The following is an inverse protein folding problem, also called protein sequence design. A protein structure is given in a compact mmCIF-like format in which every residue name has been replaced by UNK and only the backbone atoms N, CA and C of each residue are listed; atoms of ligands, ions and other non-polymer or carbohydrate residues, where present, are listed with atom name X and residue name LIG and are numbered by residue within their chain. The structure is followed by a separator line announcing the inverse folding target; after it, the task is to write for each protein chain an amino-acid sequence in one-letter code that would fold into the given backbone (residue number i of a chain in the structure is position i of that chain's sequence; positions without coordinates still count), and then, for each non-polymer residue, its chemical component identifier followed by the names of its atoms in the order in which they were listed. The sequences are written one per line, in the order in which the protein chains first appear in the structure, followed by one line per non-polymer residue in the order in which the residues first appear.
data_IF_934097526822
#
_entry.id   IF_934097526822
#
_cell.length_a   1.000
_cell.length_b   1.000
_cell.length_c   1.000
_cell.angle_alpha   90.00
_cell.angle_beta   90.00
_cell.angle_gamma   90.00
#
_symmetry.space_group_name_H-M   'P 1'
#
loop_
_entity.id
_entity.type
_entity.pdbx_description
1 polymer ?
#
# COMPACT_ATOMS: atom_id res chain seq x y z
N UNK A 1 -12.91 -17.26 8.54
CA UNK A 1 -13.07 -17.07 7.58
C UNK A 1 -11.80 -16.31 7.44
N UNK A 2 -11.38 -16.27 6.02
CA UNK A 2 -9.83 -15.58 5.34
C UNK A 2 -10.42 -14.12 5.26
N UNK A 3 -9.25 -13.08 6.00
CA UNK A 3 -9.19 -12.10 5.26
C UNK A 3 -8.46 -11.48 4.15
N UNK A 4 -9.16 -10.77 3.55
CA UNK A 4 -8.42 -10.00 2.22
C UNK A 4 -8.42 -8.65 2.56
N UNK A 5 -7.16 -8.60 2.39
CA UNK A 5 -6.27 -7.56 2.79
C UNK A 5 -5.91 -6.86 1.59
N UNK A 6 -6.72 -5.69 1.45
CA UNK A 6 -6.43 -4.90 0.29
C UNK A 6 -5.52 -3.41 0.78
N UNK A 7 -4.32 -3.22 0.95
CA UNK A 7 -3.33 -2.74 0.79
C UNK A 7 -2.96 -1.43 -0.48
N UNK A 8 -2.86 -0.20 -0.69
CA UNK A 8 -2.81 0.34 -1.51
C UNK A 8 -2.02 1.80 -1.33
N UNK A 9 -0.18 1.50 -1.74
CA UNK A 9 0.70 2.59 -1.75
C UNK A 9 0.71 3.41 -2.96
N UNK A 10 0.75 4.69 -2.47
CA UNK A 10 0.78 6.08 -2.49
C UNK A 10 2.10 6.81 -2.35
N UNK A 11 2.63 6.82 -4.07
CA UNK A 11 4.01 7.33 -3.95
C UNK A 11 4.45 8.60 -5.41
N UNK A 12 4.60 9.19 -5.06
CA UNK A 12 5.50 10.31 -5.95
C UNK A 12 7.06 10.83 -5.64
N UNK A 13 7.83 10.54 -6.22
CA UNK A 13 9.10 11.15 -5.78
C UNK A 13 9.23 12.67 -6.37
N UNK A 14 9.97 12.59 -5.65
CA UNK A 14 10.82 14.47 -6.57
C UNK A 14 11.84 14.04 -7.40
N UNK A 15 11.46 14.29 -8.50
CA UNK A 15 12.26 13.87 -9.81
C UNK A 15 13.33 15.03 -10.08
N UNK A 16 14.52 14.97 -9.92
CA UNK A 16 15.78 16.25 -10.49
C UNK A 16 15.43 16.63 -11.23
N UNK A 17 15.91 18.10 -11.43
CA UNK A 17 16.39 18.66 -12.69
C UNK A 17 17.82 18.59 -13.11
N UNK A 18 17.46 19.06 -14.02
CA UNK A 18 18.96 19.66 -15.05
C UNK A 18 19.65 20.33 -14.48
N UNK A 19 20.91 19.67 -13.38
CA UNK A 19 22.10 20.78 -12.42
C UNK A 19 23.23 20.43 -13.00
N UNK A 20 23.63 21.58 -13.17
CA UNK A 20 25.87 21.48 -13.69
C UNK A 20 26.21 22.24 -12.82
N UNK A 21 27.83 21.60 -12.89
CA UNK A 21 28.87 22.23 -11.99
C UNK A 21 28.41 24.33 -12.21
N UNK A 22 28.25 24.45 -12.93
CA UNK A 22 28.19 25.77 -13.33
C UNK A 22 27.05 26.14 -12.28
N UNK A 23 26.05 25.51 -11.75
CA UNK A 23 24.56 26.07 -10.92
C UNK A 23 24.86 25.83 -9.28
N UNK A 24 26.12 25.21 -9.08
CA UNK A 24 26.23 25.56 -7.96
C UNK A 24 26.48 26.87 -7.24
N UNK A 25 25.60 27.08 -5.70
CA UNK A 25 25.53 27.97 -5.07
C UNK A 25 24.34 29.17 -5.83
N UNK A 26 24.03 28.95 -6.86
CA UNK A 26 23.31 30.04 -7.75
C UNK A 26 21.68 30.09 -6.94
N UNK A 27 21.26 28.95 -5.98
CA UNK A 27 19.69 29.01 -5.66
C UNK A 27 18.98 28.66 -6.06
N UNK A 28 19.35 27.79 -6.92
CA UNK A 28 18.34 27.06 -7.74
C UNK A 28 17.94 25.47 -7.22
N UNK A 29 16.47 25.16 -7.18
CA UNK A 29 16.33 24.18 -6.51
C UNK A 29 17.05 22.80 -7.48
N UNK A 30 17.06 21.81 -7.08
CA UNK A 30 17.84 20.43 -7.19
C UNK A 30 16.73 19.64 -8.00
N UNK A 31 15.50 20.13 -7.36
CA UNK A 31 13.98 19.34 -8.24
C UNK A 31 13.16 20.48 -9.54
N UNK A 32 13.15 19.70 -10.40
CA UNK A 32 12.36 19.97 -11.37
C UNK A 32 11.27 20.19 -10.99
N UNK A 33 10.73 21.11 -10.01
CA UNK A 33 8.99 21.18 -9.69
C UNK A 33 8.30 21.30 -10.40
N UNK A 34 8.33 22.28 -11.83
CA UNK A 34 7.31 22.12 -12.26
C UNK A 34 7.02 20.87 -13.26
N UNK A 35 8.17 20.01 -13.91
CA UNK A 35 7.67 19.08 -14.16
C UNK A 35 6.94 17.82 -13.74
N UNK A 36 7.80 17.80 -11.80
CA UNK A 36 7.23 17.35 -10.95
C UNK A 36 5.06 17.00 -10.66
N UNK A 37 4.95 18.46 -10.93
CA UNK A 37 3.23 18.85 -10.49
C UNK A 37 2.73 18.58 -11.94
N UNK A 38 3.31 18.75 -13.19
CA UNK A 38 2.99 18.66 -14.48
C UNK A 38 2.49 17.14 -14.56
N UNK A 39 3.73 16.10 -14.04
CA UNK A 39 3.73 14.46 -14.10
C UNK A 39 2.47 14.46 -13.27
N UNK A 40 2.38 14.79 -11.52
CA UNK A 40 1.33 14.33 -10.88
C UNK A 40 -0.26 14.94 -11.37
N UNK A 41 -0.01 15.77 -11.76
CA UNK A 41 -1.35 16.69 -12.65
C UNK A 41 -1.83 15.20 -13.35
N UNK A 42 -1.03 14.91 -14.50
CA UNK A 42 -1.87 13.57 -15.83
C UNK A 42 -1.52 11.98 -14.52
N UNK A 43 -1.09 11.59 -14.16
CA UNK A 43 -1.04 10.72 -13.17
C UNK A 43 -2.76 10.67 -12.31
N UNK A 44 -2.88 11.97 -11.94
CA UNK A 44 -4.15 12.35 -10.75
C UNK A 44 -5.34 12.03 -11.74
N UNK A 45 -4.95 12.67 -13.01
CA UNK A 45 -6.35 12.49 -14.27
C UNK A 45 -6.72 10.63 -14.55
N UNK A 46 -5.50 9.92 -14.98
CA UNK A 46 -5.85 8.74 -15.06
C UNK A 46 -5.77 7.91 -14.24
N UNK A 47 -5.13 7.81 -12.70
CA UNK A 47 -5.05 6.71 -11.90
C UNK A 47 -5.80 7.57 -10.72
N UNK A 48 -5.44 8.41 -10.21
CA UNK A 48 -6.10 8.95 -8.60
C UNK A 48 -7.69 9.32 -8.73
N UNK A 49 -8.07 9.93 -9.16
CA UNK A 49 -9.33 10.67 -9.13
C UNK A 49 -10.46 9.37 -9.90
N UNK A 50 -9.98 8.89 -10.80
CA UNK A 50 -10.70 7.49 -10.94
C UNK A 50 -10.82 6.44 -10.55
N UNK A 51 -9.60 5.96 -10.03
CA UNK A 51 -9.50 5.14 -8.77
C UNK A 51 -10.07 5.38 -7.62
N UNK A 52 -10.29 6.69 -6.79
CA UNK A 52 -10.73 6.51 -5.51
C UNK A 52 -12.33 7.12 -5.56
N UNK A 53 -12.75 7.68 -6.81
CA UNK A 53 -14.23 8.13 -6.73
C UNK A 53 -14.80 6.47 -6.89
N UNK A 54 -14.02 5.63 -7.32
CA UNK A 54 -14.89 3.94 -7.41
C UNK A 54 -14.25 3.57 -6.09
N UNK A 55 -13.37 3.58 -5.37
CA UNK A 55 -13.16 3.16 -3.50
C UNK A 55 -14.33 3.76 -3.15
N UNK A 56 -14.07 5.03 -3.01
CA UNK A 56 -15.48 6.01 -2.33
C UNK A 56 -17.26 5.29 -2.97
N UNK A 57 -17.46 5.10 -3.58
CA UNK A 57 -18.71 4.38 -4.32
C UNK A 57 -18.68 2.42 -3.87
N UNK A 58 -17.16 2.14 -4.21
CA UNK A 58 -17.37 0.80 -3.28
C UNK A 58 -17.89 0.71 -1.66
N UNK A 59 -17.00 1.69 -1.12
CA UNK A 59 -16.93 1.84 0.66
C UNK A 59 -18.36 2.15 1.02
N UNK A 60 -19.33 2.90 0.30
CA UNK A 60 -20.96 3.14 0.07
C UNK A 60 -21.73 1.95 0.07
N UNK A 61 -21.57 1.61 -1.15
CA UNK A 61 -22.42 0.30 -1.36
C UNK A 61 -22.32 -1.05 -0.73
N UNK A 62 -20.72 -1.31 -0.41
CA UNK A 62 -20.11 -2.33 0.77
C UNK A 62 -20.08 -2.09 2.30
N UNK A 63 -21.01 -2.14 2.84
CA UNK A 63 -20.67 -2.00 4.10
C UNK A 63 -19.75 -2.82 4.85
N UNK A 64 -19.24 -3.91 4.50
CA UNK A 64 -18.24 -4.95 4.63
C UNK A 64 -16.94 -4.43 4.34
N UNK A 65 -16.76 -3.61 3.21
CA UNK A 65 -15.66 -3.47 2.12
C UNK A 65 -14.79 -2.81 3.01
N UNK A 66 -13.52 -2.74 3.12
CA UNK A 66 -12.07 -2.67 3.86
C UNK A 66 -11.17 -2.44 2.79
N UNK A 67 -10.01 -1.30 3.44
CA UNK A 67 -8.69 -1.22 2.66
C UNK A 67 -7.68 -0.55 3.58
N UNK A 68 -6.29 -0.95 3.39
CA UNK A 68 -5.55 0.04 4.24
C UNK A 68 -4.92 1.17 2.89
N UNK A 69 -4.19 2.21 3.59
CA UNK A 69 -3.34 3.15 1.93
C UNK A 69 -2.39 3.03 3.48
N UNK A 70 -1.00 3.28 2.28
CA UNK A 70 0.25 3.63 2.45
C UNK A 70 0.42 5.12 1.69
N UNK A 71 0.32 6.45 2.28
CA UNK A 71 0.15 7.58 1.28
C UNK A 71 2.20 8.48 1.84
N UNK A 72 2.67 8.15 0.55
CA UNK A 72 4.29 8.72 1.37
C UNK A 72 4.28 10.58 1.63
N UNK A 73 4.62 10.81 2.39
CA UNK A 73 4.92 12.37 2.35
C UNK A 73 5.14 13.06 1.28
N UNK A 74 6.14 12.68 0.18
CA UNK A 74 6.53 13.14 -0.87
C UNK A 74 5.05 13.89 -2.08
N UNK A 75 4.37 12.25 -1.71
CA UNK A 75 3.16 11.98 -2.28
C UNK A 75 1.98 13.62 -2.04
N UNK A 76 2.34 13.46 -0.74
CA UNK A 76 1.55 14.00 -0.19
C UNK A 76 1.46 16.08 -0.21
N UNK A 77 2.77 16.00 -0.50
CA UNK A 77 3.48 17.28 -0.60
C UNK A 77 3.09 17.89 -2.39
N UNK A 78 2.72 16.89 -3.31
CA UNK A 78 2.66 17.23 -4.79
C UNK A 78 1.35 16.96 -4.91
N UNK A 79 0.43 16.39 -4.05
CA UNK A 79 -0.93 16.17 -4.15
C UNK A 79 -1.74 17.70 -3.40
N UNK A 80 -1.32 18.40 -2.69
CA UNK A 80 -1.18 19.47 -1.70
C UNK A 80 -0.82 20.70 -3.06
N UNK A 81 -0.11 20.70 -3.81
CA UNK A 81 0.15 21.91 -5.11
C UNK A 81 -0.77 21.50 -6.16
N UNK A 82 -0.57 20.36 -6.89
CA UNK A 82 -1.07 19.79 -8.16
C UNK A 82 -2.56 19.49 -8.05
N UNK A 83 -2.96 18.94 -7.07
CA UNK A 83 -4.19 17.91 -7.27
C UNK A 83 -5.04 18.01 -5.84
N UNK A 84 -5.22 19.15 -5.06
CA UNK A 84 -5.72 19.15 -3.57
C UNK A 84 -6.83 18.11 -3.36
N UNK A 85 -7.70 18.42 -4.48
CA UNK A 85 -9.10 17.10 -4.68
C UNK A 85 -8.82 15.98 -4.32
N UNK A 86 -7.39 15.62 -4.85
CA UNK A 86 -7.00 13.85 -4.50
C UNK A 86 -6.91 13.69 -3.08
N UNK A 87 -6.78 14.74 -2.22
CA UNK A 87 -6.02 14.82 -1.00
C UNK A 87 -7.48 14.73 0.17
N UNK A 88 -8.35 15.84 -0.32
CA UNK A 88 -9.38 15.64 0.02
C UNK A 88 -10.55 14.06 0.20
N UNK A 89 -9.72 13.65 -1.34
CA UNK A 89 -11.02 12.29 -1.81
C UNK A 89 -10.28 11.33 -0.76
N UNK A 90 -9.10 11.05 -0.39
CA UNK A 90 -8.25 10.60 0.66
C UNK A 90 -8.75 10.62 1.93
N UNK A 91 -9.15 11.76 2.26
CA UNK A 91 -9.21 11.92 4.12
C UNK A 91 -11.17 11.67 3.97
N UNK A 92 -11.89 11.90 2.71
CA UNK A 92 -13.13 11.50 2.80
C UNK A 92 -13.04 9.70 3.22
N UNK A 93 -12.09 8.95 2.88
CA UNK A 93 -11.82 7.47 2.39
C UNK A 93 -11.84 6.71 3.86
N UNK A 94 -10.47 8.15 4.38
CA UNK A 94 -10.21 7.58 5.79
C UNK A 94 -11.28 8.06 6.82
N UNK A 95 -12.16 8.70 6.82
CA UNK A 95 -12.89 9.35 7.54
C UNK A 95 -14.29 8.61 7.48
N UNK A 96 -14.69 8.11 6.43
CA UNK A 96 -15.28 6.86 6.76
C UNK A 96 -15.48 5.49 7.88
N UNK A 97 -13.75 5.66 8.38
CA UNK A 97 -13.49 4.33 9.73
C UNK A 97 -13.58 2.77 9.21
N UNK A 98 -13.23 2.74 7.97
CA UNK A 98 -13.51 1.92 7.08
C UNK A 98 -11.39 1.09 6.59
N UNK A 99 -11.08 2.65 6.20
CA UNK A 99 -9.69 2.61 5.52
C UNK A 99 -8.77 2.84 6.86
N UNK A 100 -8.24 1.91 6.78
CA UNK A 100 -6.83 2.19 8.06
C UNK A 100 -5.86 2.73 7.44
N UNK A 101 -4.65 3.18 8.07
CA UNK A 101 -3.51 3.81 7.36
C UNK A 101 -2.14 3.07 7.69
N UNK A 102 -1.14 2.82 6.82
CA UNK A 102 0.04 2.30 7.05
C UNK A 102 1.09 3.24 7.09
N UNK A 103 2.20 3.13 8.32
CA UNK A 103 3.69 4.24 8.20
C UNK A 103 4.30 3.72 7.40
N UNK A 104 5.30 4.22 6.72
CA UNK A 104 6.51 4.36 6.71
C UNK A 104 7.37 5.43 6.77
N UNK A 105 8.60 5.44 5.68
CA UNK A 105 9.24 6.48 5.72
C UNK A 105 8.68 7.52 4.81
N UNK A 106 9.13 8.89 5.59
CA UNK A 106 8.81 10.25 4.86
C UNK A 106 8.67 10.52 3.16
N UNK A 107 9.99 9.99 2.92
CA UNK A 107 10.48 10.23 1.77
C UNK A 107 10.28 9.00 0.80
N UNK A 108 10.03 8.18 1.26
CA UNK A 108 9.84 6.66 0.74
C UNK A 108 11.48 6.12 0.55
N UNK A 109 12.38 6.16 1.46
CA UNK A 109 13.90 6.14 1.28
C UNK A 109 14.53 4.68 1.78
N UNK A 110 15.21 4.55 1.50
CA UNK A 110 16.31 3.23 2.47
C UNK A 110 16.28 3.58 3.45
N UNK A 111 16.01 4.27 4.38
CA UNK A 111 16.77 4.96 5.58
C UNK A 111 17.32 4.39 6.40
N UNK A 112 16.71 3.05 6.28
CA UNK A 112 16.98 1.85 7.44
C UNK A 112 18.63 1.20 6.99
N UNK A 113 19.31 1.48 5.80
CA UNK A 113 20.62 1.49 5.07
C UNK A 113 21.46 2.27 5.82
N UNK A 114 20.76 3.64 6.46
CA UNK A 114 21.60 4.71 6.69
C UNK A 114 21.60 4.64 8.51
N UNK A 115 22.20 5.79 9.43
CA UNK A 115 22.74 5.33 10.53
C UNK A 115 21.41 5.49 11.28
N UNK A 116 21.01 4.79 12.48
CA UNK A 116 19.72 4.86 12.95
C UNK A 116 19.01 6.30 13.58
N UNK A 117 19.45 7.19 13.83
CA UNK A 117 18.34 8.83 13.64
C UNK A 117 17.80 8.67 11.77
N UNK A 118 18.36 8.51 11.07
CA UNK A 118 17.62 8.66 9.94
C UNK A 118 16.36 8.34 9.93
N UNK A 119 16.37 6.57 9.63
CA UNK A 119 15.57 6.29 9.99
C UNK A 119 13.99 6.67 11.25
N UNK A 120 14.15 6.82 12.14
CA UNK A 120 13.85 7.03 13.05
C UNK A 120 13.25 8.46 12.84
N UNK A 121 13.46 9.38 12.48
CA UNK A 121 13.31 10.93 12.01
C UNK A 121 12.54 10.92 11.14
N UNK A 122 12.14 9.92 9.94
CA UNK A 122 11.73 9.95 9.10
C UNK A 122 10.18 9.38 8.96
N UNK A 123 10.38 8.21 10.11
CA UNK A 123 9.43 7.49 10.39
C UNK A 123 8.23 8.14 11.11
N UNK A 124 8.91 9.42 12.61
CA UNK A 124 8.10 10.44 13.35
C UNK A 124 7.31 11.13 12.30
N UNK A 125 7.96 12.00 11.37
CA UNK A 125 8.34 12.54 10.41
C UNK A 125 6.61 12.56 9.79
N UNK A 126 6.67 11.01 9.27
CA UNK A 126 5.45 10.18 8.43
C UNK A 126 4.79 10.34 9.37
N UNK A 127 4.51 9.87 10.30
CA UNK A 127 3.30 9.63 11.73
C UNK A 127 2.84 10.92 12.07
N UNK A 128 3.68 12.13 11.72
CA UNK A 128 2.84 13.34 12.68
C UNK A 128 2.45 14.30 11.66
N UNK A 129 3.08 13.48 9.65
CA UNK A 129 2.03 14.11 8.72
C UNK A 129 0.59 13.18 8.70
N UNK A 130 0.78 11.69 9.28
CA UNK A 130 -0.59 11.36 8.55
C UNK A 130 -1.65 11.66 10.09
N UNK A 131 -1.17 11.98 11.29
CA UNK A 131 -1.81 12.91 12.53
C UNK A 131 -2.55 13.60 11.75
N UNK A 132 -1.75 14.96 11.69
CA UNK A 132 -2.18 16.42 10.99
C UNK A 132 -3.07 16.19 9.66
N UNK A 133 -2.44 15.15 8.73
CA UNK A 133 -3.55 15.13 7.13
C UNK A 133 -4.92 14.50 7.53
N UNK A 134 -4.89 13.62 8.57
CA UNK A 134 -5.83 12.51 8.25
C UNK A 134 -6.68 12.21 9.95
N UNK A 135 -6.08 12.80 11.17
CA UNK A 135 -6.47 12.52 12.06
C UNK A 135 -6.21 11.18 13.05
N UNK A 136 -5.50 10.09 12.09
CA UNK A 136 -5.61 9.00 12.67
C UNK A 136 -3.92 8.57 13.30
N UNK A 137 -3.62 7.53 13.95
CA UNK A 137 -2.49 7.55 14.50
C UNK A 137 -1.91 6.09 13.60
N UNK A 138 -1.10 5.75 12.87
CA UNK A 138 -0.58 4.13 12.44
C UNK A 138 -0.11 3.61 13.30
N UNK A 139 -0.71 2.43 13.23
CA UNK A 139 -0.47 1.33 14.09
C UNK A 139 0.51 -0.05 13.26
N UNK A 140 0.34 0.12 12.54
CA UNK A 140 1.48 -0.37 11.00
C UNK A 140 2.40 -0.20 10.62
N UNK A 141 3.25 -1.07 10.25
CA UNK A 141 4.72 0.17 9.52
C UNK A 141 4.90 -0.98 8.41
N UNK A 142 5.25 -0.28 7.02
CA UNK A 142 5.62 -1.12 5.82
C UNK A 142 7.73 0.07 5.72
N UNK A 143 8.06 -0.83 5.34
CA UNK A 143 9.37 0.03 4.54
C UNK A 143 9.18 -0.34 3.33
N UNK A 144 10.14 0.89 2.53
CA UNK A 144 10.47 0.72 1.08
C UNK A 144 10.67 -0.61 0.68
N UNK A 145 9.69 -0.97 -0.15
CA UNK A 145 9.92 -2.14 -0.93
C UNK A 145 9.32 -3.70 -0.46
N UNK A 146 8.62 -2.94 1.02
CA UNK A 146 8.40 -4.39 1.94
C UNK A 146 9.60 -4.83 2.57
N UNK A 147 10.57 -4.38 2.67
CA UNK A 147 11.62 -4.65 3.27
C UNK A 147 11.84 -5.03 4.70
N UNK A 148 12.51 -6.35 4.61
CA UNK A 148 12.45 -6.65 6.42
C UNK A 148 13.66 -7.10 6.95
N UNK A 149 14.11 -6.62 8.29
CA UNK A 149 14.90 -7.94 8.45
C UNK A 149 14.37 -7.77 10.33
N UNK A 150 14.90 -8.54 10.94
CA UNK A 150 14.88 -8.50 12.49
C UNK A 150 15.31 -7.47 13.32
N UNK A 151 16.49 -6.03 12.73
CA UNK A 151 16.51 -4.80 12.98
C UNK A 151 15.02 -4.04 13.21
N UNK A 152 14.89 -3.85 11.71
CA UNK A 152 13.32 -3.31 11.54
C UNK A 152 12.16 -4.04 12.08
N UNK A 153 12.15 -5.13 12.45
CA UNK A 153 10.92 -5.55 13.61
C UNK A 153 11.43 -4.92 14.91
N UNK A 154 12.39 -5.26 15.56
CA UNK A 154 12.48 -4.65 17.04
C UNK A 154 12.64 -2.89 16.67
N UNK A 155 12.74 -2.52 15.84
CA UNK A 155 12.58 -1.19 15.56
C UNK A 155 11.17 -0.49 15.59
N UNK A 156 10.47 -1.27 15.14
CA UNK A 156 8.82 -1.14 14.83
C UNK A 156 8.36 -1.83 15.98
N UNK A 157 8.69 -2.67 17.02
CA UNK A 157 8.10 -2.76 18.15
C UNK A 157 8.39 -2.08 19.61
N UNK A 158 9.99 -1.70 19.37
CA UNK A 158 10.26 -0.53 20.34
C UNK A 158 9.54 0.69 20.28
N UNK A 159 8.41 1.13 19.15
CA UNK A 159 8.10 2.67 18.82
C UNK A 159 6.48 2.12 19.00
N UNK A 160 6.08 0.60 19.26
CA UNK A 160 4.68 0.63 19.46
C UNK A 160 3.31 0.42 18.19
N UNK A 161 4.66 0.15 17.29
CA UNK A 161 3.94 -0.63 16.44
C UNK A 161 3.47 -1.82 16.94
N UNK A 162 2.08 -2.03 15.66
CA UNK A 162 1.88 -3.58 16.27
C UNK A 162 1.93 -4.42 14.92
N UNK A 163 2.16 -4.28 14.02
CA UNK A 163 2.24 -4.56 12.97
C UNK A 163 3.68 -4.49 11.87
N UNK A 164 3.56 -5.22 11.33
CA UNK A 164 5.06 -4.95 9.92
C UNK A 164 4.28 -4.98 8.96
N UNK A 165 4.37 -5.01 7.61
CA UNK A 165 3.97 -5.51 6.15
C UNK A 165 5.52 -5.78 5.79
N UNK A 166 5.61 -7.14 5.24
CA UNK A 166 7.38 -7.96 5.07
C UNK A 166 6.45 -8.63 3.34
N UNK A 167 7.73 -8.59 2.29
CA UNK A 167 7.46 -9.47 1.12
C UNK A 167 7.25 -11.06 1.37
N UNK A 168 5.66 -11.51 0.67
CA UNK A 168 6.13 -13.12 1.08
C UNK A 168 6.77 -13.97 -0.04
N UNK A 169 8.09 -13.62 -0.02
CA UNK A 169 8.80 -14.00 -1.01
C UNK A 169 9.16 -15.44 -0.22
N UNK A 170 9.20 -16.92 -0.94
CA UNK A 170 9.88 -17.98 -0.29
C UNK A 170 11.13 -18.56 -0.32
N UNK A 171 11.88 -17.75 -0.06
CA UNK A 171 13.07 -17.19 0.46
C UNK A 171 13.63 -17.09 2.09
N UNK A 172 12.46 -16.24 2.09
CA UNK A 172 12.21 -15.36 3.27
C UNK A 172 10.95 -16.35 4.54
N UNK A 173 10.17 -16.69 3.69
CA UNK A 173 9.21 -17.83 4.05
C UNK A 173 9.69 -19.19 4.51
N UNK A 174 11.33 -19.82 4.27
CA UNK A 174 11.46 -21.07 4.03
C UNK A 174 10.28 -22.48 4.01
N UNK A 175 9.33 -22.25 2.78
CA UNK A 175 8.45 -23.08 2.74
C UNK A 175 7.04 -23.01 3.52
N UNK A 176 7.24 -21.57 4.18
CA UNK A 176 5.56 -21.16 5.06
C UNK A 176 5.18 -20.63 3.57
N UNK A 177 3.83 -20.55 5.02
CA UNK A 177 2.69 -19.71 3.51
C UNK A 177 2.65 -18.35 3.92
N UNK A 178 2.23 -17.51 2.67
CA UNK A 178 2.12 -16.04 2.87
C UNK A 178 0.99 -15.47 4.01
N UNK A 179 0.18 -16.55 3.97
CA UNK A 179 -1.13 -16.60 4.39
C UNK A 179 -1.66 -16.52 5.92
N UNK A 180 -1.02 -16.11 6.43
CA UNK A 180 -0.31 -16.59 8.47
C UNK A 180 -0.27 -15.41 8.60
N UNK A 181 -0.40 -14.98 10.17
CA UNK A 181 -0.14 -14.07 10.57
C UNK A 181 1.44 -14.78 11.30
N UNK A 182 2.51 -14.18 11.15
CA UNK A 182 3.54 -14.48 12.02
C UNK A 182 4.17 -13.31 13.26
N UNK A 183 5.05 -13.38 13.93
CA UNK A 183 6.07 -12.51 14.70
C UNK A 183 7.03 -12.70 14.38
N UNK A 184 8.02 -11.61 14.45
CA UNK A 184 9.59 -11.68 14.42
C UNK A 184 10.30 -12.26 15.40
N UNK A 185 10.82 -13.04 15.20
CA UNK A 185 11.90 -14.25 16.28
C UNK A 185 12.34 -13.26 17.52
N UNK A 186 12.60 -12.04 16.80
CA UNK A 186 13.50 -10.96 17.85
C UNK A 186 12.67 -9.70 18.32
N UNK A 187 11.44 -9.49 17.82
CA UNK A 187 10.02 -8.28 18.36
C UNK A 187 8.81 -9.29 18.72
N UNK A 188 8.76 -10.26 19.64
CA UNK A 188 7.39 -10.93 19.73
C UNK A 188 6.38 -10.59 19.30
N UNK A 189 6.00 -9.39 20.32
CA UNK A 189 4.64 -8.91 20.21
C UNK A 189 4.06 -7.97 18.86
N UNK A 190 5.50 -8.20 17.79
CA UNK A 190 5.01 -6.96 16.36
C UNK A 190 4.16 -8.27 15.69
N UNK A 191 3.57 -8.34 14.70
CA UNK A 191 2.62 -9.08 14.11
C UNK A 191 3.09 -8.97 12.66
N UNK A 192 3.75 -9.65 11.89
CA UNK A 192 4.34 -9.74 9.97
C UNK A 192 3.05 -10.12 9.66
N UNK A 193 2.86 -9.09 8.96
CA UNK A 193 1.82 -9.74 7.60
C UNK A 193 2.70 -9.98 6.34
N UNK A 194 2.70 -11.06 5.48
CA UNK A 194 3.32 -10.99 4.03
C UNK A 194 2.39 -10.84 3.30
N UNK A 195 3.18 -10.25 1.77
CA UNK A 195 2.58 -10.01 0.65
C UNK A 195 2.12 -11.30 -0.25
N UNK A 196 0.80 -11.61 -0.68
CA UNK A 196 0.73 -12.54 -1.34
C UNK A 196 1.26 -12.32 -2.92
N UNK A 197 2.36 -12.07 -2.87
CA UNK A 197 2.91 -11.41 -4.22
C UNK A 197 2.84 -12.13 -5.31
N UNK A 198 1.98 -13.43 -5.94
CA UNK A 198 1.54 -14.07 -6.74
C UNK A 198 0.12 -13.66 -7.38
N UNK A 199 -0.57 -13.10 -6.12
CA UNK A 199 -1.76 -12.86 -6.50
C UNK A 199 -2.28 -11.44 -6.53
N UNK A 200 -0.80 -11.08 -5.79
CA UNK A 200 -0.84 -9.27 -5.93
C UNK A 200 -0.14 -8.89 -7.34
N UNK A 201 0.49 -9.65 -8.01
CA UNK A 201 1.71 -9.58 -8.98
C UNK A 201 0.15 -9.96 -10.61
N UNK A 202 -0.75 -10.57 -10.18
CA UNK A 202 -1.71 -11.10 -11.09
C UNK A 202 -2.38 -9.49 -11.18
N UNK A 203 -2.78 -9.05 -11.03
CA UNK A 203 -3.31 -7.55 -10.70
C UNK A 203 -2.26 -6.17 -10.98
N UNK A 204 -1.14 -6.32 -10.26
CA UNK A 204 -0.34 -5.39 -10.89
C UNK A 204 0.20 -5.28 -12.29
N UNK A 205 0.75 -6.46 -12.51
CA UNK A 205 2.00 -6.84 -13.48
C UNK A 205 0.98 -7.62 -14.97
N UNK A 206 0.61 -8.71 -14.39
CA UNK A 206 -0.07 -9.87 -15.59
C UNK A 206 -1.81 -9.32 -15.64
N UNK A 207 -2.30 -8.14 -15.31
CA UNK A 207 -3.75 -8.05 -15.79
C UNK A 207 -3.67 -8.11 -17.41
N UNK A 208 -3.21 -6.86 -17.83
CA UNK A 208 -2.81 -7.10 -19.26
C UNK A 208 -2.38 -7.93 -20.16
N UNK A 209 -2.10 -8.69 -19.86
CA UNK A 209 -0.66 -9.88 -20.44
C UNK A 209 -1.51 -10.62 -21.29
N UNK A 210 -1.78 -10.60 -21.96
CA UNK A 210 -2.43 -11.44 -23.24
C UNK A 210 -2.04 -13.17 -23.75
N UNK A 211 -0.63 -12.54 -23.40
CA UNK A 211 0.43 -14.24 -23.34
C UNK A 211 0.20 -15.08 -22.36
N UNK A 212 -0.11 -14.58 -20.97
CA UNK A 212 -0.21 -15.26 -19.60
C UNK A 212 -1.72 -15.98 -19.77
N UNK A 213 -1.29 -17.61 -19.62
CA UNK A 213 -2.26 -18.62 -19.32
C UNK A 213 -3.69 -18.12 -18.56
N UNK A 214 -3.72 -17.27 -17.73
CA UNK A 214 -4.60 -16.92 -17.42
C UNK A 214 -5.62 -15.72 -17.70
N UNK A 215 -5.03 -14.70 -18.67
CA UNK A 215 -5.86 -13.89 -19.53
C UNK A 215 -7.12 -14.28 -20.14
N UNK A 216 -8.29 -13.54 -20.12
CA UNK A 216 -8.31 -12.38 -19.32
C UNK A 216 -8.81 -13.16 -17.32
N UNK A 217 -8.35 -12.14 -17.04
CA UNK A 217 -8.69 -11.79 -15.27
C UNK A 217 -9.95 -11.10 -15.40
N UNK A 218 -10.38 -11.69 -14.90
CA UNK A 218 -12.06 -11.45 -14.15
C UNK A 218 -12.13 -11.53 -12.77
N UNK A 219 -12.87 -10.54 -12.05
CA UNK A 219 -13.35 -10.51 -10.95
C UNK A 219 -13.76 -11.50 -10.13
N UNK A 220 -14.64 -12.54 -10.87
CA UNK A 220 -15.15 -13.30 -10.74
C UNK A 220 -14.18 -15.21 -10.40
N UNK A 221 -13.24 -15.09 -11.38
CA UNK A 221 -11.62 -16.05 -11.18
C UNK A 221 -11.07 -15.27 -10.58
N UNK A 222 -10.93 -14.06 -10.13
CA UNK A 222 -9.69 -13.75 -8.83
C UNK A 222 -10.70 -13.92 -7.47
N UNK A 223 -11.69 -13.92 -7.27
CA UNK A 223 -12.60 -14.04 -6.02
C UNK A 223 -12.36 -15.66 -5.78
N UNK A 224 -12.53 -16.58 -7.12
CA UNK A 224 -12.47 -17.50 -7.04
C UNK A 224 -11.40 -18.50 -6.77
N UNK A 225 -10.29 -18.01 -6.75
CA UNK A 225 -8.73 -18.18 -6.61
C UNK A 225 -8.49 -17.73 -4.72
N UNK A 226 -8.96 -16.77 -4.60
CA UNK A 226 -8.72 -15.95 -2.99
C UNK A 226 -9.45 -17.42 -2.12
N UNK A 227 -10.90 -17.18 -2.63
CA UNK A 227 -11.66 -18.56 -2.14
C UNK A 227 -11.21 -19.91 -1.73
N UNK A 228 -10.09 -20.53 -2.83
CA UNK A 228 -9.63 -21.43 -2.82
C UNK A 228 -8.02 -21.36 -2.08
N UNK A 229 -7.58 -20.14 -1.44
CA UNK A 229 -6.44 -19.93 -0.92
C UNK A 229 -6.43 -20.11 0.54
N UNK A 230 -5.81 -21.00 1.33
CA UNK A 230 -6.24 -21.43 2.44
C UNK A 230 -5.14 -20.39 3.36
N UNK A 231 -5.52 -19.88 4.62
CA UNK A 231 -4.90 -18.66 5.48
C UNK A 231 -5.87 -18.24 6.30
N UNK A 232 -5.31 -17.30 7.25
CA UNK A 232 -5.88 -16.23 7.70
C UNK A 232 -6.20 -15.12 7.37
N UNK A 233 -5.49 -14.96 6.48
CA UNK A 233 -5.53 -13.54 5.46
C UNK A 233 -5.13 -13.90 4.02
N UNK A 234 -5.02 -13.11 3.53
CA UNK A 234 -4.23 -12.79 1.97
C UNK A 234 -4.16 -11.40 1.79
N UNK A 235 -2.50 -11.05 2.05
CA UNK A 235 -2.62 -9.58 1.77
C UNK A 235 -2.25 -9.14 0.32
N UNK A 236 -3.06 -8.81 -0.12
CA UNK A 236 -2.92 -8.04 -1.55
C UNK A 236 -2.24 -6.60 -1.47
N UNK A 237 -1.01 -6.34 -1.11
CA UNK A 237 -0.15 -4.98 -1.35
C UNK A 237 0.38 -4.82 -2.52
N UNK A 238 -0.01 -3.24 -3.20
CA UNK A 238 0.45 -3.33 -4.99
C UNK A 238 0.59 -1.80 -4.36
N UNK A 239 1.00 -1.17 -5.40
CA UNK A 239 1.01 0.05 -5.85
C UNK A 239 -0.72 0.78 -6.12
N UNK A 240 -0.80 2.05 -5.87
CA UNK A 240 -2.02 2.48 -6.05
C UNK A 240 -2.06 2.57 -8.10
N UNK A 241 -1.59 3.35 -8.48
CA UNK A 241 -1.33 3.37 -9.47
C UNK A 241 -0.93 1.87 -10.78
N UNK A 242 -1.32 0.97 -10.00
CA UNK A 242 -1.74 -0.66 -10.46
C UNK A 242 -3.17 0.19 -11.43
N UNK A 243 -4.00 0.64 -10.97
CA UNK A 243 -4.97 1.13 -11.24
C UNK A 243 -5.18 2.34 -12.50
N UNK A 244 -5.10 2.51 -13.39
CA UNK A 244 -5.08 3.44 -14.46
C UNK A 244 -4.02 4.27 -14.92
N UNK A 245 -2.93 3.96 -14.35
CA UNK A 245 -1.73 4.17 -14.60
C UNK A 245 -0.87 3.22 -15.17
N UNK A 246 -0.12 2.22 -14.57
CA UNK A 246 0.74 1.40 -14.55
C UNK A 246 -0.33 -0.63 -15.63
N UNK A 247 -1.58 -0.45 -15.48
CA UNK A 247 -2.96 -0.80 -16.43
C UNK A 247 -3.47 0.35 -16.25
N UNK A 248 -3.66 0.96 -17.62
CA UNK A 248 -4.84 1.77 -18.74
C UNK A 248 -5.87 1.28 -18.77
N UNK A 249 -6.65 2.44 -18.10
CA UNK A 249 -8.15 2.38 -17.86
C UNK A 249 -9.05 1.60 -19.21
N UNK A 250 -8.31 1.39 -20.44
CA UNK A 250 -8.85 0.27 -21.61
C UNK A 250 -8.65 -1.03 -21.18
N UNK A 251 -7.78 -1.53 -20.54
CA UNK A 251 -7.72 -3.12 -20.08
C UNK A 251 -8.86 -3.04 -19.24
N UNK A 252 -9.90 -2.35 -18.92
CA UNK A 252 -10.89 -2.58 -17.93
C UNK A 252 -10.30 -2.99 -16.55
N UNK A 253 -9.03 -2.81 -15.83
CA UNK A 253 -8.93 -2.57 -14.21
C UNK A 253 -9.63 -1.75 -13.70
N UNK A 254 -10.47 -0.49 -13.53
CA UNK A 254 -11.08 0.05 -13.05
C UNK A 254 -12.35 -0.44 -12.69
N UNK A 255 -12.80 -1.43 -13.86
CA UNK A 255 -14.41 -2.50 -13.71
C UNK A 255 -14.15 -3.25 -13.18
N UNK A 256 -12.79 -3.66 -13.01
CA UNK A 256 -12.78 -5.22 -12.11
C UNK A 256 -12.15 -5.17 -10.67
N UNK A 257 -11.67 -3.63 -10.39
CA UNK A 257 -11.81 -3.07 -9.39
C UNK A 257 -13.09 -2.97 -8.55
N UNK A 258 -14.22 -2.64 -8.95
CA UNK A 258 -15.67 -1.63 -9.03
C UNK A 258 -16.57 -3.82 -9.04
N UNK A 259 -16.08 -4.74 -9.64
CA UNK A 259 -16.74 -5.46 -9.22
C UNK A 259 -16.16 -6.56 -8.05
N UNK A 260 -15.01 -6.38 -7.65
CA UNK A 260 -14.13 -7.35 -7.36
C UNK A 260 -14.92 -7.48 -5.30
N UNK A 261 -15.31 -6.14 -5.35
CA UNK A 261 -16.16 -7.14 -3.85
C UNK A 261 -17.17 -7.62 -3.85
N UNK A 262 -18.19 -7.07 -5.02
CA UNK A 262 -19.23 -8.20 -5.34
C UNK A 262 -18.89 -9.43 -5.30
N UNK A 263 -18.02 -9.54 -6.05
CA UNK A 263 -17.25 -11.24 -6.63
C UNK A 263 -16.91 -11.67 -4.95
N UNK A 264 -15.82 -11.18 -4.62
CA UNK A 264 -15.66 -11.60 -3.13
C UNK A 264 -16.89 -12.09 -1.86
N UNK A 265 -17.91 -11.01 -2.02
CA UNK A 265 -18.87 -11.54 -1.34
C UNK A 265 -20.01 -12.52 -1.67
N UNK A 266 -19.79 -13.32 -2.57
CA UNK A 266 -20.42 -14.53 -2.93
C UNK A 266 -19.81 -15.62 -2.52
N UNK A 267 -18.38 -15.81 -1.94
CA UNK A 267 -17.48 -16.37 -1.06
C UNK A 267 -18.00 -16.35 0.47
N UNK A 268 -18.67 -17.00 1.06
CA UNK A 268 -19.15 -16.75 2.53
C UNK A 268 -17.84 -17.09 3.50
N UNK A 269 -16.48 -17.88 3.16
CA UNK A 269 -15.74 -18.00 3.72
C UNK A 269 -14.61 -16.66 3.66
N UNK A 270 -14.64 -15.88 2.92
CA UNK A 270 -14.42 -14.51 2.57
C UNK A 270 -14.42 -13.22 3.14
N UNK A 271 -14.02 -12.22 3.97
CA UNK A 271 -14.48 -11.20 4.41
C UNK A 271 -13.04 -10.23 4.03
N UNK A 272 -13.33 -8.73 4.46
CA UNK A 272 -12.66 -8.09 3.95
C UNK A 272 -12.22 -7.13 5.53
N UNK A 273 -10.69 -6.96 5.40
CA UNK A 273 -10.10 -6.23 7.18
C UNK A 273 -9.16 -4.69 6.38
N UNK A 274 -9.19 -4.11 7.20
CA UNK A 274 -8.21 -3.21 6.96
C UNK A 274 -6.93 -3.70 7.55
N UNK A 275 -5.93 -3.74 6.70
CA UNK A 275 -3.96 -3.83 7.55
C UNK A 275 -4.39 -4.38 9.07
N UNK A 276 -4.47 -2.52 10.02
CA UNK A 276 -4.73 -3.60 11.26
C UNK A 276 -5.81 -4.75 12.15
N UNK A 277 -6.46 -4.47 11.62
CA UNK A 277 -7.50 -5.71 12.01
C UNK A 277 -7.05 -6.92 11.42
N UNK A 278 -6.43 -7.18 10.44
CA UNK A 278 -5.54 -8.43 10.12
C UNK A 278 -4.63 -9.14 10.25
N UNK A 279 -3.82 -7.15 11.14
CA UNK A 279 -2.91 -8.25 12.39
C UNK A 279 -3.27 -8.70 14.08
N UNK A 280 -4.80 -9.04 13.78
CA UNK A 280 -5.15 -9.18 15.70
C UNK A 280 -5.06 -10.32 15.34
N UNK A 281 -4.69 -11.43 16.30
CA UNK A 281 -4.75 -12.76 16.53
C UNK A 281 -3.72 -13.26 17.32
N UNK A 282 -3.61 -14.87 17.39
CA UNK A 282 -1.96 -15.05 17.68
C UNK A 282 -1.03 -15.47 16.14
N UNK A 283 0.13 -14.89 16.45
CA UNK A 283 0.51 -15.32 15.42
C UNK A 283 1.00 -17.37 15.40
N UNK A 284 0.82 -17.85 13.98
CA UNK A 284 1.31 -18.75 13.97
C UNK A 284 2.43 -19.57 14.52
N UNK A 285 3.70 -19.02 13.49
CA UNK A 285 4.69 -19.38 14.03
C UNK A 285 5.93 -17.87 14.41
N UNK A 286 7.01 -17.86 14.58
CA UNK A 286 8.10 -16.85 14.07
C UNK A 286 9.00 -16.94 13.24
N UNK A 287 8.80 -15.76 12.42
CA UNK A 287 9.51 -16.28 11.14
C UNK A 287 11.04 -14.98 11.81
#
# INVERSE_FOLDING_TARGET
MTQIVLELHLHQPWRLGRFRYLDLGSGRSYFDVPRNLEIFRTIAERSYRPTLDRLLALLDEYPDFRLSLSVTGTFLEQAREAAPDVVERLQAMVGSGRVGLVAETYYHSLAFLLPPPELRDEVELHCELLRQTFREDPRTLRMTELAYSDGLARFAEARGFRAMLAEGWPGILHGRSPTYRYCSATASTLTLLMRHFPLSDDIAFRFSARDWSEYPLTSEKFAGWLAATPGDFIGLFMDFETFGEHQPSESGILEFLSHLPGSVRRHPGLTWATVDEAAVGPPRDSI
#
